data_IF_265153632799
#
_entry.id   IF_265153632799
#
_cell.length_a   1.000
_cell.length_b   1.000
_cell.length_c   1.000
_cell.angle_alpha   90.00
_cell.angle_beta   90.00
_cell.angle_gamma   90.00
#
_symmetry.space_group_name_H-M   'P 1'
#
loop_
_entity.id
_entity.type
_entity.pdbx_description
1 polymer ?
#
# COMPACT_ATOMS: atom_id res chain seq x y z
N UNK A 1 -12.11 12.36 17.69
CA UNK A 1 -12.36 11.30 17.62
C UNK A 1 -11.50 10.27 17.40
N UNK A 2 -11.48 8.99 18.28
CA UNK A 2 -10.09 8.61 18.11
C UNK A 2 -9.81 7.64 16.74
N UNK A 3 -8.67 7.92 16.59
CA UNK A 3 -8.07 7.30 15.52
C UNK A 3 -8.19 5.62 15.83
N UNK A 4 -8.24 4.54 14.63
CA UNK A 4 -8.03 3.25 15.40
C UNK A 4 -6.95 2.88 14.04
N UNK A 5 -6.23 2.04 14.35
CA UNK A 5 -5.14 1.73 13.85
C UNK A 5 -5.81 0.17 13.31
N UNK A 6 -5.83 -0.36 12.12
CA UNK A 6 -5.79 -1.50 11.21
C UNK A 6 -4.62 -2.15 10.88
N UNK A 7 -4.87 -3.48 10.95
CA UNK A 7 -3.61 -4.22 10.45
C UNK A 7 -4.14 -5.13 9.67
N UNK A 8 -3.78 -5.57 8.38
CA UNK A 8 -4.31 -6.53 7.46
C UNK A 8 -3.45 -7.28 6.91
N UNK A 9 -3.67 -8.84 6.90
CA UNK A 9 -2.17 -9.81 6.52
C UNK A 9 -3.16 -10.17 5.40
N UNK A 10 -2.06 -10.57 4.50
CA UNK A 10 -2.22 -11.00 2.76
C UNK A 10 -1.65 -12.00 2.47
N UNK A 11 -1.90 -12.84 2.37
CA UNK A 11 -0.62 -14.06 1.56
C UNK A 11 -0.55 -13.90 0.67
N UNK A 12 -0.07 -14.23 -0.45
CA UNK A 12 0.79 -14.32 -1.90
C UNK A 12 1.32 -16.04 -2.05
N UNK A 13 0.79 -15.78 -3.30
CA UNK A 13 1.62 -17.12 -3.91
C UNK A 13 2.72 -17.22 -4.68
N UNK A 14 2.87 -15.91 -4.63
CA UNK A 14 4.79 -15.80 -5.08
C UNK A 14 5.60 -15.95 -3.98
N UNK A 15 7.20 -16.74 -4.23
CA UNK A 15 7.75 -16.93 -3.60
C UNK A 15 9.10 -16.29 -3.92
N UNK A 16 8.89 -15.20 -4.93
CA UNK A 16 9.94 -14.29 -5.14
C UNK A 16 10.06 -12.78 -4.34
N UNK A 17 10.81 -12.81 -3.30
CA UNK A 17 10.79 -11.29 -2.73
C UNK A 17 11.35 -10.13 -3.20
N UNK A 18 12.66 -10.73 -4.57
CA UNK A 18 12.38 -9.53 -5.93
C UNK A 18 11.12 -9.15 -6.61
N UNK A 19 10.49 -9.70 -6.60
CA UNK A 19 9.34 -9.50 -7.45
C UNK A 19 7.99 -8.49 -6.19
N UNK A 20 8.07 -9.18 -5.22
CA UNK A 20 7.01 -8.61 -4.16
C UNK A 20 7.95 -6.90 -3.91
N UNK A 21 8.99 -7.23 -3.68
CA UNK A 21 9.70 -5.94 -3.28
C UNK A 21 9.19 -5.02 -4.86
N UNK A 22 9.96 -4.99 -6.03
CA UNK A 22 9.02 -4.28 -6.89
C UNK A 22 7.57 -3.71 -6.85
N UNK A 23 6.75 -4.46 -6.89
CA UNK A 23 5.65 -4.22 -6.41
C UNK A 23 4.82 -3.58 -4.88
N UNK A 24 5.54 -3.49 -4.01
CA UNK A 24 5.31 -3.09 -2.52
C UNK A 24 6.34 -1.35 -2.44
N UNK A 25 7.72 -1.77 -2.84
CA UNK A 25 8.60 -0.38 -2.55
C UNK A 25 9.07 0.15 -3.60
N UNK A 26 8.44 0.36 -5.39
CA UNK A 26 8.06 1.17 -6.01
C UNK A 26 6.94 1.45 -6.25
N UNK A 27 7.52 3.12 -7.25
CA UNK A 27 6.22 3.72 -7.75
C UNK A 27 5.67 3.28 -8.60
N UNK A 28 5.80 2.67 -9.22
CA UNK A 28 5.65 2.06 -10.42
C UNK A 28 4.66 0.88 -10.02
N UNK A 29 5.48 0.21 -9.07
CA UNK A 29 4.42 -1.03 -8.21
C UNK A 29 3.46 -0.71 -7.82
N UNK A 30 3.50 0.31 -6.48
CA UNK A 30 2.04 0.63 -6.57
C UNK A 30 1.03 1.18 -7.08
N UNK A 31 1.83 1.98 -8.26
CA UNK A 31 0.02 2.25 -9.36
C UNK A 31 -0.14 0.23 -10.44
N UNK A 32 0.12 -0.28 -9.61
CA UNK A 32 -0.37 -1.71 -10.56
C UNK A 32 -1.33 -1.62 -9.58
N UNK A 33 -1.50 -1.45 -7.93
CA UNK A 33 -2.96 -1.92 -7.52
C UNK A 33 -3.26 -1.05 -6.19
N UNK A 34 -2.73 0.19 -6.32
CA UNK A 34 -2.93 0.82 -4.79
C UNK A 34 -3.71 2.17 -5.47
N UNK A 35 -3.66 2.70 -6.77
CA UNK A 35 -3.25 4.02 -7.26
C UNK A 35 -3.77 3.70 -8.84
N UNK A 36 -4.60 4.51 -9.95
CA UNK A 36 -4.37 4.45 -11.17
C UNK A 36 -2.73 5.21 -11.53
N UNK A 37 -2.35 5.96 -10.86
CA UNK A 37 -1.10 6.65 -11.27
C UNK A 37 -0.30 7.01 -9.71
N UNK A 38 0.93 6.59 -9.71
CA UNK A 38 1.66 6.60 -8.60
C UNK A 38 3.14 7.28 -8.89
N UNK A 39 3.45 8.17 -8.80
CA UNK A 39 5.28 9.09 -8.81
C UNK A 39 5.41 9.06 -7.72
N UNK A 40 6.98 9.63 -7.65
CA UNK A 40 7.42 9.44 -6.55
C UNK A 40 8.73 10.61 -7.24
N UNK A 41 8.46 11.77 -6.46
CA UNK A 41 9.95 12.67 -6.24
C UNK A 41 10.34 13.35 -5.39
N UNK A 42 11.72 12.87 -4.93
CA UNK A 42 12.20 13.10 -3.69
C UNK A 42 11.68 12.11 -2.74
N UNK A 43 11.17 12.46 -1.67
CA UNK A 43 10.61 12.08 -0.73
C UNK A 43 8.87 12.04 -0.83
N UNK A 44 8.60 12.39 -2.18
CA UNK A 44 7.49 12.82 -2.02
C UNK A 44 6.48 12.20 -2.80
N UNK A 45 5.45 11.05 -2.46
CA UNK A 45 4.63 9.84 -3.54
C UNK A 45 2.85 10.84 -3.50
N UNK A 46 2.63 10.78 -4.56
CA UNK A 46 1.58 11.17 -4.99
C UNK A 46 0.63 10.07 -5.88
N UNK A 47 -0.36 9.98 -5.23
CA UNK A 47 -1.28 8.76 -5.53
C UNK A 47 -2.30 9.57 -6.63
N UNK A 48 -2.94 9.26 -7.54
CA UNK A 48 -4.11 9.89 -8.82
C UNK A 48 -5.16 8.21 -8.52
N UNK A 49 -6.22 8.53 -8.26
CA UNK A 49 -7.11 7.66 -8.64
C UNK A 49 -8.26 8.35 -9.56
N UNK A 50 -8.98 7.80 -10.90
CA UNK A 50 -9.63 8.18 -12.30
C UNK A 50 -8.41 9.01 -12.68
N UNK A 51 -9.15 9.57 -14.34
CA UNK A 51 -8.40 9.78 -14.84
C UNK A 51 -8.86 11.09 -15.13
N UNK A 52 -6.91 11.57 -14.93
CA UNK A 52 -6.84 13.17 -14.66
C UNK A 52 -7.30 14.25 -15.88
N UNK A 53 -7.70 13.46 -17.37
CA UNK A 53 -8.65 14.39 -17.88
C UNK A 53 -10.24 14.05 -17.45
N UNK A 54 -10.90 13.55 -16.55
CA UNK A 54 -12.15 13.60 -16.06
C UNK A 54 -11.88 14.05 -14.69
N UNK A 55 -12.87 13.55 -13.89
CA UNK A 55 -13.30 13.48 -12.45
C UNK A 55 -12.17 12.23 -11.89
N UNK A 56 -11.14 12.83 -10.92
CA UNK A 56 -9.94 11.89 -10.36
C UNK A 56 -9.85 12.92 -9.01
N UNK A 57 -9.19 11.84 -7.86
CA UNK A 57 -8.89 12.01 -6.87
C UNK A 57 -7.20 12.07 -6.84
N UNK A 58 -6.56 13.38 -5.85
CA UNK A 58 -5.66 13.29 -6.52
C UNK A 58 -5.37 13.07 -4.04
N UNK A 59 -3.85 12.00 -3.65
CA UNK A 59 -3.27 12.33 -2.59
C UNK A 59 -1.20 12.77 -2.71
N UNK A 60 -1.49 13.16 -1.84
CA UNK A 60 0.14 13.30 -1.75
C UNK A 60 0.83 13.00 -0.39
N UNK A 61 1.84 12.19 -0.08
CA UNK A 61 2.33 11.52 0.84
C UNK A 61 3.49 11.74 0.97
N UNK A 62 4.09 11.61 2.40
CA UNK A 62 5.90 11.67 2.46
C UNK A 62 6.24 10.39 2.59
N UNK A 63 7.27 10.04 1.95
CA UNK A 63 7.75 8.26 2.26
C UNK A 63 8.54 9.22 3.04
N UNK A 64 8.14 8.09 4.28
CA UNK A 64 9.23 8.23 5.18
C UNK A 64 10.44 7.32 5.38
N UNK A 65 10.34 5.91 5.19
CA UNK A 65 11.11 5.05 4.53
C UNK A 65 10.83 3.75 3.49
N UNK A 66 11.64 3.28 2.94
CA UNK A 66 11.52 2.11 1.97
C UNK A 66 12.85 0.94 2.09
N UNK A 67 12.74 0.63 3.17
CA UNK A 67 13.95 -0.66 3.23
C UNK A 67 13.78 -1.70 1.88
N UNK A 68 14.39 -2.14 1.27
CA UNK A 68 14.99 -3.26 0.36
C UNK A 68 14.21 -4.49 0.80
N UNK A 69 13.25 -4.99 -0.06
CA UNK A 69 13.36 -6.38 0.58
C UNK A 69 12.39 -6.71 1.92
N UNK A 70 11.78 -5.50 2.31
CA UNK A 70 11.50 -5.44 3.63
C UNK A 70 10.23 -4.88 4.18
N UNK A 71 10.33 -3.81 3.59
CA UNK A 71 8.98 -2.54 4.10
C UNK A 71 8.92 -1.10 3.84
N UNK A 72 8.05 -0.32 3.23
CA UNK A 72 7.76 0.76 3.15
C UNK A 72 6.63 1.86 3.84
N UNK A 73 6.99 2.57 4.18
CA UNK A 73 5.90 3.19 5.00
C UNK A 73 6.20 5.00 4.45
N UNK A 74 4.75 5.37 4.33
CA UNK A 74 4.35 6.83 4.38
C UNK A 74 3.53 7.36 5.33
N UNK A 75 3.69 9.03 4.70
CA UNK A 75 2.20 9.65 5.70
C UNK A 75 1.76 10.54 4.75
N UNK A 76 0.57 10.39 5.23
CA UNK A 76 -0.32 11.49 3.90
C UNK A 76 -0.29 13.13 4.50
N UNK A 77 -0.45 13.89 3.44
CA UNK A 77 -0.12 15.33 4.29
C UNK A 77 -1.18 16.10 4.44
N UNK A 78 -2.29 15.09 3.90
CA UNK A 78 -3.65 15.51 4.68
C UNK A 78 -4.40 14.82 6.27
N UNK A 79 -3.14 14.18 6.80
CA UNK A 79 -3.69 13.65 8.15
C UNK A 79 -2.41 14.32 9.41
N UNK A 80 -3.46 14.06 10.35
CA UNK A 80 -2.38 14.57 11.16
C UNK A 80 -1.70 14.05 12.40
N UNK A 81 -1.06 14.08 12.82
CA UNK A 81 -0.32 13.07 14.20
C UNK A 81 0.45 12.05 13.82
N UNK A 82 0.59 10.66 14.30
CA UNK A 82 1.31 9.77 14.46
C UNK A 82 0.48 8.46 12.90
N UNK A 83 0.20 8.62 11.89
CA UNK A 83 -0.64 8.22 11.32
C UNK A 83 0.40 7.88 9.98
N UNK A 84 0.08 6.88 9.61
CA UNK A 84 0.45 6.35 8.72
C UNK A 84 0.23 4.95 7.79
N UNK A 85 0.68 4.69 6.30
CA UNK A 85 0.46 3.46 5.91
C UNK A 85 1.78 3.24 5.84
N UNK A 86 1.82 1.68 6.29
CA UNK A 86 3.29 0.40 6.12
C UNK A 86 2.99 -0.24 5.17
N UNK A 87 3.13 -1.02 4.35
CA UNK A 87 3.23 -2.62 3.49
C UNK A 87 4.97 -3.06 4.03
N UNK A 88 4.51 -3.89 4.67
CA UNK A 88 6.16 -4.94 4.82
C UNK A 88 5.57 -6.39 4.39
N UNK A 89 6.79 -7.26 3.78
CA UNK A 89 6.40 -8.87 3.88
C UNK A 89 7.17 -9.23 4.30
N UNK A 90 6.24 -10.53 4.61
CA UNK A 90 7.60 -12.00 5.62
C UNK A 90 7.30 -13.06 4.80
N UNK A 91 8.31 -14.12 4.76
CA UNK A 91 8.82 -15.03 4.25
C UNK A 91 8.52 -16.47 4.95
N UNK A 92 7.64 -17.17 4.85
CA UNK A 92 7.49 -18.23 5.28
C UNK A 92 8.70 -19.40 5.29
N UNK A 93 9.19 -19.94 6.29
CA UNK A 93 10.13 -20.68 6.56
C UNK A 93 10.48 -22.35 5.98
N UNK A 94 8.91 -22.19 6.11
CA UNK A 94 8.34 -23.80 5.38
C UNK A 94 8.18 -23.54 3.89
N UNK A 95 7.50 -22.94 3.48
CA UNK A 95 7.14 -22.17 2.09
C UNK A 95 7.48 -21.66 1.24
N UNK A 96 7.84 -20.68 1.71
CA UNK A 96 8.62 -20.01 1.21
C UNK A 96 8.17 -18.66 0.64
N UNK A 97 6.43 -19.08 0.63
CA UNK A 97 5.30 -17.65 0.43
C UNK A 97 5.88 -16.53 1.18
N UNK A 98 5.35 -15.63 0.94
CA UNK A 98 5.47 -14.58 1.00
C UNK A 98 3.53 -13.60 1.50
N UNK A 99 3.92 -13.28 2.63
CA UNK A 99 2.89 -12.64 3.26
C UNK A 99 2.73 -11.33 3.24
N UNK A 100 2.02 -10.42 2.50
CA UNK A 100 2.18 -8.77 2.77
C UNK A 100 1.03 -8.37 3.97
N UNK A 101 1.53 -7.43 5.45
CA UNK A 101 1.52 -7.23 6.49
C UNK A 101 1.10 -5.56 5.75
N UNK A 102 -0.22 -5.03 6.00
CA UNK A 102 -0.71 -3.78 5.72
C UNK A 102 -1.16 -3.25 7.42
N UNK A 103 -0.26 -1.79 7.82
CA UNK A 103 -0.88 -0.86 8.71
C UNK A 103 -1.27 -0.11 8.14
N UNK A 104 -2.32 0.50 8.74
CA UNK A 104 -3.19 1.91 8.43
C UNK A 104 -4.01 2.34 9.73
N UNK A 105 -4.68 3.66 9.78
CA UNK A 105 -5.25 4.30 10.20
C UNK A 105 -6.47 5.15 9.46
N UNK A 106 -7.49 4.94 10.67
CA UNK A 106 -9.00 5.71 10.09
C UNK A 106 -9.74 6.06 11.34
N UNK A 107 -10.81 6.78 11.19
CA UNK A 107 -11.66 6.54 12.07
C UNK A 107 -12.64 5.53 12.42
N UNK A 108 -13.18 4.82 13.51
CA UNK A 108 -13.38 3.78 13.82
C UNK A 108 -15.01 3.62 12.93
N UNK A 109 -15.68 4.71 12.61
CA UNK A 109 -16.83 4.44 11.68
C UNK A 109 -16.52 4.33 10.40
N UNK A 110 -15.37 3.92 9.78
CA UNK A 110 -14.86 4.02 8.38
C UNK A 110 -13.91 2.84 8.57
N UNK A 111 -13.72 2.38 9.50
CA UNK A 111 -12.87 0.91 9.65
C UNK A 111 -13.47 0.06 8.75
N UNK A 112 -14.89 -0.29 8.10
CA UNK A 112 -15.15 -1.50 7.13
C UNK A 112 -14.64 -1.14 5.87
N UNK A 113 -14.94 0.37 5.96
CA UNK A 113 -14.45 0.77 4.42
C UNK A 113 -13.31 0.90 4.19
N UNK A 114 -12.62 1.02 4.98
CA UNK A 114 -11.22 1.25 4.62
C UNK A 114 -10.59 -0.77 4.40
N UNK A 115 -10.76 -1.48 5.51
CA UNK A 115 -10.77 -2.62 5.44
C UNK A 115 -10.94 -3.20 3.82
N UNK A 116 -12.56 -2.83 2.94
CA UNK A 116 -12.82 -2.77 1.83
C UNK A 116 -11.89 -2.68 0.82
N UNK A 117 -11.67 -1.22 0.97
CA UNK A 117 -10.42 -0.77 -0.02
C UNK A 117 -9.03 -1.65 0.10
N UNK A 118 -8.77 -1.69 1.12
CA UNK A 118 -7.69 -2.50 0.92
C UNK A 118 -7.55 -4.20 0.34
N UNK A 119 -9.25 -4.37 0.95
CA UNK A 119 -9.35 -6.18 -0.25
C UNK A 119 -9.48 -5.87 -1.59
N UNK A 120 -10.08 -4.76 -2.51
CA UNK A 120 -9.92 -3.99 -3.47
C UNK A 120 -8.68 -3.88 -4.55
N UNK A 121 -7.50 -3.34 -3.39
CA UNK A 121 -6.27 -3.22 -3.94
C UNK A 121 -5.66 -4.50 -3.65
N UNK A 122 -5.76 -5.22 -3.38
CA UNK A 122 -5.17 -7.04 -3.18
C UNK A 122 -6.09 -7.66 -4.33
N UNK A 123 -6.88 -7.26 -4.47
CA UNK A 123 -7.78 -8.22 -5.69
C UNK A 123 -6.91 -7.55 -7.09
N UNK A 124 -6.75 -5.97 -7.50
CA UNK A 124 -6.28 -5.79 -8.44
C UNK A 124 -4.61 -5.88 -8.42
N UNK A 125 -3.97 -6.35 -7.10
CA UNK A 125 -2.36 -6.59 -7.49
C UNK A 125 -2.32 -8.22 -7.96
N UNK A 126 -3.58 -9.24 -8.06
CA UNK A 126 -3.63 -10.74 -8.39
C UNK A 126 -3.67 -10.48 -9.77
N UNK A 127 -4.81 -9.36 -9.99
CA UNK A 127 -5.04 -9.69 -11.03
C UNK A 127 -4.01 -9.06 -12.31
N UNK A 128 -3.31 -8.57 -11.69
CA UNK A 128 -2.67 -7.60 -12.51
C UNK A 128 -0.79 -8.02 -12.67
N UNK A 129 -0.40 -8.57 -11.51
CA UNK A 129 0.68 -9.23 -11.00
C UNK A 129 0.85 -10.70 -11.10
N UNK A 130 -0.19 -11.44 -10.80
CA UNK A 130 -0.52 -12.85 -10.26
C UNK A 130 0.20 -13.01 -9.50
N UNK A 131 0.69 -12.20 -8.71
CA UNK A 131 1.31 -13.04 -6.85
C UNK A 131 0.05 -13.00 -6.11
#
# INVERSE_FOLDING_TARGET
MSIKKIEIEHQLKSTSRNIVWQLIGTADGLQKWIADKVTLKGNILTFVWGDVWRHHEMRQAILLYADCLSRIRWSWDDEDGDAYVEISMSCSPVSGEITLHVTDFTIEDDAEWLYSTWQHNFDRLRLKSGV
#
